data_IF_037619579213
#
_entry.id   IF_037619579213
#
_cell.length_a   1.000
_cell.length_b   1.000
_cell.length_c   1.000
_cell.angle_alpha   90.00
_cell.angle_beta   90.00
_cell.angle_gamma   90.00
#
_symmetry.space_group_name_H-M   'P 1'
#
loop_
_entity.id
_entity.type
_entity.pdbx_description
1 polymer ?
#
# COMPACT_ATOMS: atom_id res chain seq x y z
N UNK A 1 14.26 6.90 27.87
CA UNK A 1 13.81 6.42 26.59
C UNK A 1 14.52 5.33 26.40
N UNK A 2 13.48 4.30 26.49
CA UNK A 2 14.00 2.47 26.28
C UNK A 2 13.90 2.58 24.57
N UNK A 3 15.97 2.39 24.65
CA UNK A 3 16.06 2.53 23.36
C UNK A 3 16.53 0.90 22.84
N UNK A 4 15.57 0.42 22.24
CA UNK A 4 15.88 -1.36 21.92
C UNK A 4 17.46 -1.24 21.04
N UNK A 5 18.16 -1.71 21.67
CA UNK A 5 19.31 -1.69 20.42
C UNK A 5 19.49 -3.26 20.68
N UNK A 6 19.44 -3.94 19.67
CA UNK A 6 20.05 -5.41 19.32
C UNK A 6 19.73 -5.75 18.05
N UNK A 7 20.56 -7.26 18.00
CA UNK A 7 20.46 -7.86 17.07
C UNK A 7 19.59 -9.35 17.17
N UNK A 8 18.77 -9.72 16.09
CA UNK A 8 18.21 -11.29 16.90
C UNK A 8 18.67 -11.78 15.33
N UNK A 9 18.99 -12.96 15.09
CA UNK A 9 19.45 -14.01 13.97
C UNK A 9 18.65 -15.47 14.06
N UNK A 10 17.75 -15.77 13.17
CA UNK A 10 16.98 -16.94 13.68
C UNK A 10 17.31 -17.64 11.94
N UNK A 11 17.93 -19.13 11.97
CA UNK A 11 18.33 -19.74 10.82
C UNK A 11 17.27 -21.24 10.93
N UNK A 12 17.34 -21.66 9.41
CA UNK A 12 16.53 -22.82 9.22
C UNK A 12 15.16 -23.22 10.03
N UNK A 13 14.33 -21.86 10.17
CA UNK A 13 12.97 -21.88 10.16
C UNK A 13 11.51 -22.59 9.56
N UNK A 14 11.21 -23.17 10.20
CA UNK A 14 9.71 -23.75 9.18
C UNK A 14 8.26 -23.15 10.18
N UNK A 15 7.61 -22.65 8.80
CA UNK A 15 6.22 -21.63 9.30
C UNK A 15 5.29 -22.67 8.34
N UNK A 16 4.25 -23.12 9.45
CA UNK A 16 3.36 -23.67 8.94
C UNK A 16 1.83 -23.55 9.02
N UNK A 17 0.83 -23.42 8.09
CA UNK A 17 -0.20 -23.11 7.98
C UNK A 17 -1.13 -24.24 6.99
N UNK A 18 -2.09 -24.35 6.91
CA UNK A 18 -3.29 -25.49 6.20
C UNK A 18 -2.88 -25.59 5.25
N UNK A 19 -1.62 -24.37 4.14
CA UNK A 19 -1.54 -24.24 2.81
C UNK A 19 0.09 -25.60 3.09
N UNK A 20 0.50 -25.74 4.28
CA UNK A 20 1.71 -26.76 4.42
C UNK A 20 2.43 -26.15 5.43
N UNK A 21 4.16 -26.83 5.05
CA UNK A 21 4.99 -25.81 5.62
C UNK A 21 6.30 -25.16 4.72
N UNK A 22 6.96 -24.71 5.30
CA UNK A 22 7.48 -23.41 4.32
C UNK A 22 9.00 -23.53 5.38
N UNK A 23 9.99 -24.04 4.28
CA UNK A 23 11.64 -23.12 5.15
C UNK A 23 11.98 -22.07 4.93
N UNK A 24 12.11 -21.11 5.97
CA UNK A 24 12.72 -20.10 5.83
C UNK A 24 14.34 -20.10 6.15
N UNK A 25 14.88 -19.90 4.96
CA UNK A 25 16.48 -20.23 5.64
C UNK A 25 16.89 -18.83 6.67
N UNK A 26 16.77 -18.06 6.88
CA UNK A 26 17.10 -16.91 7.96
C UNK A 26 15.71 -15.58 7.55
N UNK A 27 16.18 -15.13 8.93
CA UNK A 27 15.48 -14.01 9.60
C UNK A 27 16.35 -13.05 10.46
N UNK A 28 16.77 -12.22 9.86
CA UNK A 28 17.46 -11.12 10.63
C UNK A 28 16.99 -10.08 10.77
N UNK A 29 16.88 -9.50 12.19
CA UNK A 29 16.57 -8.12 12.66
C UNK A 29 17.40 -7.28 13.77
N UNK A 30 17.96 -6.12 13.08
CA UNK A 30 18.61 -5.50 13.36
C UNK A 30 18.33 -3.88 14.25
N UNK A 31 18.58 -3.41 15.24
CA UNK A 31 17.77 -2.47 15.66
C UNK A 31 19.27 -1.14 16.50
N UNK A 32 18.90 -0.38 16.07
CA UNK A 32 19.85 0.46 16.39
C UNK A 32 19.21 2.28 16.88
N UNK A 33 19.66 2.61 18.27
CA UNK A 33 18.91 3.64 18.17
C UNK A 33 19.85 4.75 18.97
N UNK A 34 20.43 5.74 18.74
CA UNK A 34 20.50 6.88 19.26
C UNK A 34 19.59 7.92 19.53
N UNK A 35 20.37 9.72 19.89
CA UNK A 35 19.91 10.37 20.51
C UNK A 35 18.99 10.87 19.16
N UNK A 36 19.26 10.91 18.24
CA UNK A 36 18.35 11.69 16.77
C UNK A 36 17.50 10.71 16.51
N UNK A 37 18.02 9.47 16.37
CA UNK A 37 16.63 8.06 15.47
C UNK A 37 17.27 6.93 16.11
N UNK A 38 16.04 6.45 15.83
CA UNK A 38 15.70 4.74 15.98
C UNK A 38 15.72 4.01 14.68
N UNK A 39 16.47 2.84 14.33
CA UNK A 39 16.77 2.12 13.32
C UNK A 39 16.36 0.88 13.52
N UNK A 40 15.36 0.18 12.36
CA UNK A 40 14.79 -1.02 12.46
C UNK A 40 15.18 -1.39 11.35
N UNK A 41 16.20 -2.51 11.17
CA UNK A 41 16.36 -3.65 9.38
C UNK A 41 15.48 -4.96 9.82
N UNK A 42 15.28 -5.59 8.94
CA UNK A 42 14.63 -7.19 8.84
C UNK A 42 15.23 -7.45 7.12
N UNK A 43 15.88 -8.42 7.61
CA UNK A 43 16.13 -9.02 6.14
C UNK A 43 15.85 -10.89 6.18
N UNK A 44 15.00 -11.32 5.43
CA UNK A 44 14.65 -12.73 5.32
C UNK A 44 15.06 -13.02 4.01
N UNK A 45 14.65 -14.32 3.81
CA UNK A 45 14.70 -15.15 2.05
C UNK A 45 14.10 -14.43 0.94
N UNK A 46 12.84 -13.44 1.53
CA UNK A 46 12.14 -13.24 0.45
C UNK A 46 11.34 -12.11 0.90
N UNK A 47 11.84 -11.18 2.01
CA UNK A 47 11.32 -9.95 2.19
C UNK A 47 12.97 -8.79 2.93
N UNK A 48 13.29 -7.78 2.80
CA UNK A 48 13.86 -6.55 3.17
C UNK A 48 12.82 -5.10 3.87
N UNK A 49 13.25 -5.04 4.45
CA UNK A 49 12.55 -3.98 5.31
C UNK A 49 13.21 -3.07 6.29
N UNK A 50 13.22 -1.99 5.99
CA UNK A 50 13.81 -0.98 7.02
C UNK A 50 12.84 -0.10 7.50
N UNK A 51 12.88 0.65 8.55
CA UNK A 51 12.53 1.91 8.83
C UNK A 51 13.33 2.90 10.10
N UNK A 52 13.49 4.33 9.91
CA UNK A 52 13.88 4.84 10.69
C UNK A 52 13.41 6.33 11.10
N UNK A 53 13.79 6.69 11.85
CA UNK A 53 13.11 8.14 13.10
C UNK A 53 12.60 8.17 14.41
N UNK A 54 11.80 9.03 14.51
CA UNK A 54 11.44 9.13 15.95
C UNK A 54 10.42 8.11 15.88
N UNK A 55 10.04 7.18 16.30
CA UNK A 55 8.95 6.47 16.55
C UNK A 55 8.74 5.46 17.23
N UNK A 56 7.57 4.97 17.72
CA UNK A 56 7.63 3.86 19.04
C UNK A 56 7.32 2.88 18.03
N UNK A 57 7.37 1.55 17.85
CA UNK A 57 6.95 -0.03 17.25
C UNK A 57 5.38 0.06 17.55
N UNK A 58 5.19 0.06 18.81
CA UNK A 58 3.79 -0.60 18.69
C UNK A 58 2.51 0.36 19.10
N UNK A 59 3.35 1.76 18.52
CA UNK A 59 2.31 2.83 18.15
C UNK A 59 2.38 2.95 16.57
N UNK A 60 2.84 2.81 15.52
CA UNK A 60 2.65 2.96 14.18
C UNK A 60 1.39 2.38 13.78
N UNK A 61 0.94 1.52 13.87
CA UNK A 61 -0.53 0.68 13.38
C UNK A 61 -1.32 1.52 14.01
N UNK A 62 -1.86 1.94 15.24
CA UNK A 62 -2.34 3.23 15.37
C UNK A 62 -2.23 4.48 14.84
N UNK A 63 -1.08 4.97 14.99
CA UNK A 63 -0.81 6.16 14.36
C UNK A 63 -1.41 6.12 12.73
N UNK A 64 -0.86 5.16 11.77
CA UNK A 64 -1.42 5.54 10.48
C UNK A 64 -2.92 5.20 10.48
N UNK A 65 -3.68 4.25 10.92
CA UNK A 65 -4.95 4.02 11.25
C UNK A 65 -5.78 5.21 11.16
N UNK A 66 -4.80 6.23 12.51
CA UNK A 66 -5.60 7.67 13.17
C UNK A 66 -5.70 8.22 12.03
N UNK A 67 -4.43 8.61 10.93
CA UNK A 67 -4.46 9.51 10.18
C UNK A 67 -5.71 9.01 9.24
N UNK A 68 -5.49 7.81 8.84
CA UNK A 68 -6.18 7.55 7.03
C UNK A 68 -7.92 7.47 7.84
N UNK A 69 -8.06 7.22 9.08
CA UNK A 69 -9.48 7.93 9.90
C UNK A 69 -9.81 9.01 9.98
N UNK A 70 -8.59 10.20 9.44
CA UNK A 70 -9.51 11.42 9.64
C UNK A 70 -9.89 11.94 8.50
N UNK A 71 -9.24 11.46 7.36
CA UNK A 71 -10.21 11.43 6.01
C UNK A 71 -11.31 11.06 5.65
N UNK A 72 -11.50 9.65 5.72
CA UNK A 72 -12.61 8.33 6.07
C UNK A 72 -12.79 7.57 7.06
N UNK A 73 -14.36 7.53 7.60
CA UNK A 73 -14.73 6.92 8.78
C UNK A 73 -15.65 6.18 8.23
N UNK A 74 -16.13 5.20 8.23
CA UNK A 74 -17.90 4.60 8.08
C UNK A 74 -18.12 4.48 9.79
N UNK A 75 -17.75 4.52 10.49
CA UNK A 75 -17.70 4.36 12.10
C UNK A 75 -17.76 6.04 13.04
N UNK A 76 -18.91 6.02 13.63
CA UNK A 76 -18.42 7.34 14.34
C UNK A 76 -17.51 7.64 14.95
N UNK A 77 -16.46 8.63 14.75
CA UNK A 77 -15.25 9.26 14.81
C UNK A 77 -15.15 9.34 16.54
N UNK A 78 -15.43 8.29 17.28
CA UNK A 78 -15.50 7.97 18.46
C UNK A 78 -13.22 8.59 18.61
N UNK A 79 -13.62 9.82 19.80
CA UNK A 79 -11.93 10.71 19.83
C UNK A 79 -10.98 9.36 19.87
N UNK A 80 -10.15 9.16 18.90
CA UNK A 80 -9.10 8.23 18.72
C UNK A 80 -8.47 8.89 19.81
N UNK A 81 -7.94 8.26 20.91
CA UNK A 81 -6.79 9.05 21.98
C UNK A 81 -5.34 8.67 21.08
N UNK A 82 -4.70 10.72 21.75
CA UNK A 82 -3.86 10.79 21.35
C UNK A 82 -2.60 9.91 21.32
N UNK A 83 -1.81 9.49 20.56
CA UNK A 83 -0.63 8.40 20.44
C UNK A 83 0.40 9.20 20.66
N UNK A 84 1.62 8.69 20.91
CA UNK A 84 3.31 9.52 21.17
C UNK A 84 3.30 9.47 19.45
N UNK A 85 4.01 10.91 19.43
CA UNK A 85 4.06 11.50 17.92
C UNK A 85 5.26 10.08 17.54
N UNK A 86 4.95 10.28 16.33
CA UNK A 86 5.67 9.04 15.25
C UNK A 86 5.96 10.28 13.82
N UNK A 87 7.43 10.02 13.66
CA UNK A 87 7.98 10.74 12.58
C UNK A 87 9.19 9.41 11.89
N UNK A 88 8.88 8.75 10.65
CA UNK A 88 9.64 7.64 10.62
C UNK A 88 9.53 8.18 8.50
N UNK A 89 10.82 7.38 8.09
CA UNK A 89 10.61 6.82 6.70
C UNK A 89 11.00 5.47 6.45
N UNK A 90 10.12 4.53 5.77
CA UNK A 90 10.33 3.35 5.68
C UNK A 90 10.54 2.60 4.18
N UNK A 91 10.86 1.22 4.13
CA UNK A 91 11.32 0.89 2.80
C UNK A 91 11.09 -0.47 2.79
N UNK A 92 10.56 -1.28 1.90
CA UNK A 92 10.25 -2.67 1.93
C UNK A 92 10.33 -3.25 0.56
N UNK A 93 11.40 -4.31 0.42
CA UNK A 93 11.91 -4.86 -0.85
C UNK A 93 11.23 -6.35 -1.05
N UNK A 94 10.72 -6.97 -1.76
CA UNK A 94 10.38 -8.54 -1.53
C UNK A 94 11.33 -9.05 -2.69
N UNK A 95 12.26 -10.04 -2.41
CA UNK A 95 12.70 -11.22 -3.11
C UNK A 95 11.80 -12.24 -3.64
N UNK A 96 11.98 -12.54 -5.09
CA UNK A 96 11.25 -13.76 -5.40
C UNK A 96 11.58 -15.05 -4.36
N UNK A 97 10.12 -15.41 -4.03
CA UNK A 97 10.08 -16.54 -3.29
C UNK A 97 8.69 -17.14 -3.52
N UNK A 98 8.64 -18.43 -3.45
CA UNK A 98 7.32 -19.45 -3.44
C UNK A 98 6.45 -19.30 -2.20
N UNK A 99 7.07 -18.36 -1.02
CA UNK A 99 5.97 -18.63 0.07
C UNK A 99 4.89 -17.51 -0.09
N UNK A 100 5.06 -16.88 -1.40
CA UNK A 100 4.20 -15.57 -1.57
C UNK A 100 2.63 -16.20 -2.53
N UNK A 101 2.70 -17.32 -3.27
CA UNK A 101 1.91 -18.06 -4.03
C UNK A 101 0.74 -19.04 -2.54
N UNK A 102 1.20 -18.93 -1.16
CA UNK A 102 0.45 -19.04 -0.53
C UNK A 102 -0.58 -18.11 0.13
N UNK A 103 0.31 -16.42 0.12
CA UNK A 103 -0.36 -15.90 0.66
C UNK A 103 -1.36 -14.90 -0.26
N UNK A 104 -0.97 -15.50 -1.28
CA UNK A 104 -1.78 -14.61 -2.76
C UNK A 104 -2.36 -15.74 -2.79
N UNK A 105 -3.64 -15.79 -3.22
CA UNK A 105 -4.71 -17.05 -4.03
C UNK A 105 -4.16 -16.90 -5.45
N UNK A 106 -4.06 -17.80 -6.24
CA UNK A 106 -3.72 -18.17 -7.73
C UNK A 106 -2.68 -17.32 -8.25
N UNK A 107 -1.94 -17.26 -7.24
CA UNK A 107 -0.62 -16.68 -8.11
C UNK A 107 0.08 -17.16 -8.93
N UNK A 108 0.96 -17.20 -9.81
CA UNK A 108 1.55 -17.94 -11.03
C UNK A 108 3.07 -16.87 -10.79
N UNK A 109 3.16 -15.62 -10.67
CA UNK A 109 4.19 -14.99 -10.74
C UNK A 109 4.14 -13.89 -10.06
N UNK A 110 5.19 -13.47 -9.02
CA UNK A 110 5.47 -11.76 -8.68
C UNK A 110 7.10 -11.31 -8.80
N UNK A 111 7.11 -10.97 -9.85
CA UNK A 111 8.57 -10.09 -9.44
C UNK A 111 8.69 -8.83 -8.08
N UNK A 112 10.07 -8.63 -7.98
CA UNK A 112 10.47 -8.16 -6.49
C UNK A 112 9.47 -6.62 -6.75
N UNK A 113 8.67 -6.71 -5.70
CA UNK A 113 8.03 -5.23 -5.36
C UNK A 113 8.92 -4.64 -4.56
N UNK A 114 8.41 -3.24 -4.98
CA UNK A 114 9.31 -2.13 -3.71
C UNK A 114 8.32 -1.45 -3.13
N UNK A 115 8.19 -1.15 -2.02
CA UNK A 115 7.35 -0.09 -1.36
C UNK A 115 7.97 0.67 -0.50
N UNK A 116 7.51 2.54 -0.38
CA UNK A 116 8.57 3.45 0.75
C UNK A 116 7.58 4.14 0.80
N UNK A 117 8.16 4.98 2.05
CA UNK A 117 7.32 6.35 2.08
C UNK A 117 7.57 6.97 3.05
N UNK A 118 6.85 7.74 3.92
CA UNK A 118 7.59 8.75 5.39
C UNK A 118 5.88 8.99 5.49
N UNK A 119 6.05 9.15 7.29
CA UNK A 119 4.82 9.57 7.99
C UNK A 119 5.34 10.46 9.14
N UNK A 120 4.63 11.66 9.00
CA UNK A 120 4.74 12.36 10.30
C UNK A 120 3.67 12.70 10.60
N UNK A 121 3.52 12.68 12.17
CA UNK A 121 2.03 12.23 12.88
C UNK A 121 1.48 13.64 12.97
N UNK A 122 2.51 14.93 13.88
CA UNK A 122 2.09 16.00 13.91
C UNK A 122 1.44 17.03 12.97
N UNK A 123 2.30 17.04 11.70
CA UNK A 123 1.61 17.68 10.50
C UNK A 123 0.53 17.60 9.77
N UNK A 124 0.06 15.77 10.46
CA UNK A 124 -0.61 14.46 9.38
C UNK A 124 -0.11 14.29 7.84
N UNK A 125 1.33 13.90 7.92
CA UNK A 125 2.08 14.41 6.53
C UNK A 125 2.22 12.31 6.12
N UNK A 126 1.54 11.91 5.05
CA UNK A 126 1.57 10.55 4.70
C UNK A 126 2.42 10.88 3.11
N UNK A 127 3.33 9.97 2.90
CA UNK A 127 3.69 9.88 1.36
C UNK A 127 3.71 7.88 1.44
N UNK A 128 3.41 7.49 0.47
CA UNK A 128 3.94 5.91 0.35
C UNK A 128 3.73 5.95 -1.66
N UNK A 129 4.59 4.90 -1.77
CA UNK A 129 4.80 4.47 -3.30
C UNK A 129 4.59 3.09 -3.01
N UNK A 130 4.49 2.77 -4.04
CA UNK A 130 4.37 0.94 -4.04
C UNK A 130 4.63 0.88 -5.78
N UNK A 131 6.13 -0.17 -6.28
CA UNK A 131 6.08 -0.24 -7.36
C UNK A 131 5.87 -1.69 -7.54
N UNK A 132 5.04 -2.30 -8.52
CA UNK A 132 4.77 -4.05 -9.04
C UNK A 132 5.47 -3.86 -10.41
N UNK A 133 6.54 -4.64 -10.85
CA UNK A 133 7.02 -4.46 -12.39
C UNK A 133 5.74 -5.78 -12.45
N UNK A 134 6.14 -6.66 -12.22
CA UNK A 134 4.93 -7.79 -13.16
C UNK A 134 4.14 -8.51 -11.82
N UNK A 135 2.97 -8.79 -11.97
CA UNK A 135 2.24 -9.85 -10.93
C UNK A 135 1.01 -10.41 -11.98
N UNK A 136 1.33 -11.89 -11.97
CA UNK A 136 0.17 -12.50 -12.56
C UNK A 136 -0.78 -13.50 -11.44
N UNK A 137 -1.53 -13.12 -12.05
CA UNK A 137 -2.68 -13.89 -11.07
C UNK A 137 -4.16 -14.58 -11.86
N UNK A 138 -3.87 -16.17 -11.86
CA UNK A 138 -4.42 -16.84 -12.62
C UNK A 138 -3.84 -16.71 -14.44
N UNK A 139 -5.44 -16.31 -14.88
CA UNK A 139 -5.01 -15.97 -16.34
C UNK A 139 -4.68 -14.55 -16.66
N UNK A 140 -4.36 -13.68 -15.39
CA UNK A 140 -4.41 -11.85 -15.62
C UNK A 140 -3.10 -12.01 -15.31
N UNK A 141 -2.50 -11.14 -16.40
CA UNK A 141 -0.91 -10.35 -16.18
C UNK A 141 -0.79 -8.80 -15.91
N UNK A 142 -0.99 -8.38 -14.76
CA UNK A 142 -0.23 -7.17 -14.54
C UNK A 142 1.12 -6.52 -14.64
N UNK A 143 1.72 -5.29 -15.44
CA UNK A 143 2.71 -5.72 -15.83
C UNK A 143 2.92 -3.83 -15.66
N UNK A 144 3.92 -3.35 -14.87
CA UNK A 144 4.22 -2.07 -14.29
C UNK A 144 3.41 -1.53 -13.63
N UNK A 145 3.01 -1.45 -12.29
CA UNK A 145 1.87 -1.21 -11.91
C UNK A 145 2.69 -0.13 -10.74
N UNK A 146 2.46 0.91 -10.43
CA UNK A 146 2.42 1.83 -9.27
C UNK A 146 1.55 2.77 -8.44
N UNK A 147 1.41 2.38 -6.88
CA UNK A 147 0.43 2.69 -6.22
C UNK A 147 0.86 4.09 -5.39
N UNK A 148 0.36 5.63 -5.66
CA UNK A 148 1.06 6.52 -5.14
C UNK A 148 -0.09 6.50 -4.35
N UNK A 149 -0.12 7.31 -2.63
CA UNK A 149 -1.38 7.95 -1.73
C UNK A 149 -0.05 8.98 -1.16
N UNK A 150 -0.92 10.23 -1.04
CA UNK A 150 -0.17 11.20 -0.19
C UNK A 150 -1.16 12.15 0.09
N UNK A 151 -0.82 12.77 1.75
CA UNK A 151 -1.61 13.73 2.00
C UNK A 151 -1.03 14.91 1.47
N UNK A 152 -2.14 16.00 0.95
CA UNK A 152 -1.67 17.35 0.65
C UNK A 152 -3.01 17.98 0.60
N UNK A 153 -3.21 19.30 1.44
CA UNK A 153 -4.15 20.37 0.88
C UNK A 153 -5.58 19.65 2.00
N UNK A 154 -5.16 18.92 3.15
CA UNK A 154 -6.36 18.18 3.85
C UNK A 154 -7.36 17.36 3.32
N UNK A 155 -6.79 16.51 2.12
CA UNK A 155 -7.28 15.71 1.24
C UNK A 155 -5.96 14.34 1.23
N UNK A 156 -6.43 13.22 1.21
CA UNK A 156 -5.68 11.90 1.13
C UNK A 156 -5.88 11.87 -0.82
N UNK A 157 -5.06 11.94 -1.02
CA UNK A 157 -4.69 11.79 -2.57
C UNK A 157 -4.41 10.31 -3.31
N UNK A 158 -4.93 9.46 -3.69
CA UNK A 158 -4.11 8.19 -4.28
C UNK A 158 -4.12 8.11 -5.73
N UNK A 159 -3.25 7.87 -6.23
CA UNK A 159 -2.82 7.26 -7.85
C UNK A 159 -2.32 5.71 -7.70
N UNK A 160 -3.32 4.69 -8.79
CA UNK A 160 -2.74 3.67 -9.45
C UNK A 160 -2.83 3.76 -11.01
N UNK A 161 -1.51 3.70 -11.06
CA UNK A 161 -1.44 3.62 -12.30
C UNK A 161 -0.78 1.86 -12.79
N UNK A 162 -1.47 1.83 -14.09
CA UNK A 162 -0.87 0.10 -14.61
C UNK A 162 -0.77 0.59 -16.18
N UNK A 163 0.67 -0.11 -16.50
CA UNK A 163 0.78 -0.26 -18.41
C UNK A 163 0.31 -0.64 -18.77
N UNK A 164 0.04 -2.46 -18.47
CA UNK A 164 -0.97 -2.96 -18.86
C UNK A 164 -1.71 -4.13 -17.73
N UNK A 165 -2.89 -4.53 -18.04
CA UNK A 165 -3.78 -5.58 -17.84
C UNK A 165 -4.27 -6.52 -19.01
N UNK A 166 -3.50 -7.80 -18.50
CA UNK A 166 -3.64 -8.77 -19.87
C UNK A 166 -4.54 -9.66 -19.44
N UNK A 167 -5.64 -10.53 -20.31
CA UNK A 167 -5.64 -11.96 -20.29
C UNK A 167 -5.31 -12.29 -21.38
N UNK A 168 -6.20 -13.52 -21.58
CA UNK A 168 -6.58 -14.39 -22.94
C UNK A 168 -7.70 -13.80 -24.11
N UNK A 169 -8.23 -12.66 -23.33
CA UNK A 169 -9.95 -12.23 -23.84
C UNK A 169 -9.30 -10.43 -24.07
N UNK A 170 -8.72 -10.03 -23.19
CA UNK A 170 -8.65 -8.72 -23.20
C UNK A 170 -7.52 -8.41 -23.02
N UNK A 171 -6.99 -6.89 -23.53
CA UNK A 171 -5.68 -6.52 -23.05
C UNK A 171 -6.22 -4.83 -22.71
N UNK A 172 -5.86 -4.16 -21.35
CA UNK A 172 -6.15 -2.91 -21.53
C UNK A 172 -4.92 -2.64 -20.78
N UNK A 173 -4.36 -1.57 -21.81
CA UNK A 173 -3.13 -0.76 -21.52
C UNK A 173 -3.70 0.26 -20.84
N UNK A 174 -2.50 1.29 -20.49
CA UNK A 174 -2.51 2.52 -19.69
C UNK A 174 -3.86 2.77 -18.93
N UNK A 175 -3.96 2.08 -17.88
CA UNK A 175 -4.98 2.02 -16.44
C UNK A 175 -4.60 2.89 -15.69
N UNK A 176 -5.36 3.96 -15.23
CA UNK A 176 -5.10 5.37 -14.33
C UNK A 176 -6.07 5.18 -13.55
N UNK A 177 -6.33 4.50 -12.17
CA UNK A 177 -7.29 4.64 -11.08
C UNK A 177 -6.58 6.29 -9.66
N UNK A 178 -7.27 6.77 -9.61
CA UNK A 178 -6.85 8.20 -9.26
C UNK A 178 -8.15 8.87 -8.37
N UNK A 179 -7.89 9.53 -7.49
CA UNK A 179 -9.11 10.00 -6.45
C UNK A 179 -8.29 10.64 -5.42
N UNK A 180 -9.42 11.43 -4.52
CA UNK A 180 -9.30 12.06 -2.82
C UNK A 180 -10.30 11.68 -2.07
N UNK A 181 -9.50 12.14 -1.27
CA UNK A 181 -10.49 11.53 0.58
C UNK A 181 -10.18 12.70 0.88
N UNK A 182 -11.71 13.41 0.97
CA UNK A 182 -11.74 14.45 1.93
C UNK A 182 -13.04 14.54 2.63
N UNK A 183 -13.35 15.17 3.79
CA UNK A 183 -15.00 15.28 4.81
C UNK A 183 -15.38 13.90 4.37
N UNK A 184 -15.09 12.66 4.67
CA UNK A 184 -15.55 11.56 4.62
C UNK A 184 -16.52 11.35 2.80
N UNK A 185 -15.58 11.84 2.00
CA UNK A 185 -16.19 11.58 0.50
C UNK A 185 -14.93 10.89 0.11
N UNK A 186 -14.98 9.82 -1.01
CA UNK A 186 -13.84 9.27 -1.84
C UNK A 186 -14.09 9.63 -3.20
N UNK A 187 -13.80 10.36 -3.37
CA UNK A 187 -13.79 10.86 -5.20
C UNK A 187 -12.75 10.00 -6.02
N UNK A 188 -13.39 9.33 -7.29
CA UNK A 188 -12.63 8.37 -8.07
C UNK A 188 -12.66 8.87 -9.35
N UNK A 189 -11.89 8.63 -9.99
CA UNK A 189 -11.76 8.18 -11.16
C UNK A 189 -10.65 7.20 -11.92
N UNK A 190 -11.55 6.82 -13.13
CA UNK A 190 -10.81 5.72 -13.66
C UNK A 190 -11.10 5.87 -15.21
N UNK A 191 -9.49 6.01 -15.75
CA UNK A 191 -8.85 6.42 -17.07
C UNK A 191 -8.55 5.07 -17.37
N UNK A 192 -8.72 4.80 -19.16
CA UNK A 192 -8.12 3.82 -19.48
C UNK A 192 -8.22 4.24 -21.13
N UNK A 193 -6.68 4.32 -21.52
CA UNK A 193 -6.21 4.51 -22.67
C UNK A 193 -5.74 3.66 -24.03
N UNK A 194 -6.13 3.95 -25.33
CA UNK A 194 -5.31 3.30 -26.43
C UNK A 194 -3.93 2.92 -25.98
N UNK A 195 -3.47 2.37 -26.87
CA UNK A 195 -1.67 2.21 -27.51
C UNK A 195 -1.24 3.81 -28.17
N UNK A 196 -2.25 4.41 -28.49
CA UNK A 196 -1.78 5.76 -29.23
C UNK A 196 -2.32 7.01 -28.44
N UNK A 197 -2.28 6.85 -26.75
CA UNK A 197 -2.40 7.56 -25.78
C UNK A 197 -3.94 8.17 -25.68
N UNK A 198 -4.75 7.55 -26.37
CA UNK A 198 -6.22 8.52 -26.72
C UNK A 198 -7.18 8.25 -25.61
N UNK A 199 -7.67 8.93 -24.87
CA UNK A 199 -9.12 8.20 -24.01
C UNK A 199 -9.97 7.34 -24.06
N UNK A 200 -10.05 6.23 -24.22
CA UNK A 200 -10.85 5.12 -24.34
C UNK A 200 -11.86 4.47 -23.78
N UNK A 201 -11.81 4.77 -22.43
CA UNK A 201 -12.62 4.52 -21.31
C UNK A 201 -12.37 5.64 -20.02
N UNK A 202 -13.46 5.95 -19.71
CA UNK A 202 -13.65 7.27 -18.42
C UNK A 202 -14.33 6.67 -17.44
N UNK A 203 -14.34 6.81 -16.55
CA UNK A 203 -15.44 6.53 -15.58
C UNK A 203 -15.36 7.66 -13.89
N UNK A 204 -15.79 8.38 -13.69
CA UNK A 204 -15.65 9.07 -12.67
C UNK A 204 -16.55 9.53 -11.72
N UNK A 205 -16.54 9.32 -10.24
CA UNK A 205 -18.04 9.90 -9.60
C UNK A 205 -17.50 9.73 -7.65
N UNK A 206 -17.76 10.24 -7.12
CA UNK A 206 -18.09 10.03 -5.56
C UNK A 206 -18.66 9.12 -4.71
N UNK A 207 -18.13 8.60 -3.63
CA UNK A 207 -18.76 8.05 -2.49
C UNK A 207 -19.11 8.75 -1.39
N UNK A 208 -20.18 8.53 -0.89
CA UNK A 208 -19.93 9.23 0.51
C UNK A 208 -20.39 8.38 1.62
N UNK A 209 -20.14 7.99 3.04
CA UNK A 209 -20.76 7.39 3.94
C UNK A 209 -21.82 8.55 4.67
N UNK A 210 -23.28 7.94 4.43
CA UNK A 210 -23.89 8.92 5.10
C UNK A 210 -24.80 7.72 5.56
N UNK A 211 -25.41 7.55 6.87
CA UNK A 211 -26.04 6.29 7.68
C UNK A 211 -25.92 5.27 7.34
N UNK A 212 -24.57 4.85 7.35
CA UNK A 212 -24.36 3.52 7.22
C UNK A 212 -24.43 3.05 6.18
N UNK A 213 -24.90 3.76 4.59
CA UNK A 213 -25.21 3.39 3.77
C UNK A 213 -23.96 4.33 2.57
N UNK A 214 -23.49 2.93 1.48
CA UNK A 214 -22.36 3.91 0.48
C UNK A 214 -23.17 4.20 -0.89
N UNK A 215 -23.26 5.86 -1.09
CA UNK A 215 -23.98 6.37 -2.02
C UNK A 215 -22.91 6.49 -3.02
N UNK A 216 -23.07 5.50 -4.29
CA UNK A 216 -22.25 6.05 -5.28
C UNK A 216 -22.94 6.63 -6.42
N UNK A 217 -22.18 7.94 -6.69
CA UNK A 217 -22.72 9.32 -7.58
C UNK A 217 -21.64 8.61 -9.30
N UNK A 218 -22.18 8.40 -10.13
CA UNK A 218 -21.47 8.62 -11.42
C UNK A 218 -21.53 9.39 -12.13
N UNK A 219 -20.55 10.28 -12.50
CA UNK A 219 -20.73 11.54 -13.45
C UNK A 219 -20.57 11.13 -14.60
N UNK A 220 -21.97 11.54 -15.16
CA UNK A 220 -22.36 11.56 -16.87
C UNK A 220 -20.82 12.25 -17.46
N UNK A 221 -19.68 11.66 -17.86
CA UNK A 221 -18.44 11.80 -19.17
C UNK A 221 -18.95 10.68 -19.97
N UNK A 222 -19.42 11.43 -21.58
CA UNK A 222 -18.97 10.16 -22.31
C UNK A 222 -18.68 9.23 -22.55
N UNK A 223 -19.03 8.13 -22.71
CA UNK A 223 -18.90 7.01 -23.95
C UNK A 223 -18.99 7.33 -24.69
N UNK A 224 -18.02 7.81 -25.66
CA UNK A 224 -17.31 7.80 -26.97
C UNK A 224 -16.79 6.92 -27.60
N UNK A 225 -18.04 5.26 -27.78
CA UNK A 225 -16.98 4.98 -29.26
C UNK A 225 -16.51 5.31 -29.74
N UNK A 226 -15.01 5.47 -30.57
CA UNK A 226 -14.72 6.12 -31.65
C UNK A 226 -14.42 4.95 -32.46
#
# INVERSE_FOLDING_TARGET
>A
MNFLTGTVTAHHLVVTNEKGSFPIDSIAIQTAANAEKTTLTLDTGFLQASIEGGFQWTAIGGALERSLRSYFSTQPIKTIKPGPAQQFSFHLATKESPIFGQLVPNLKEMAPVTISGNYQSVSDSLALQIQVPKLALGDQVITNATFDLNTANKALHYQLQIAAITNPQMQLPMTVFAGKVANNQIDYALQVKDINNKERYSLAGAMNSEKHALYMHVLKRAFRYS
#
